data_IF_057087350618
#
_entry.id   IF_057087350618
#
_cell.length_a   1.000
_cell.length_b   1.000
_cell.length_c   1.000
_cell.angle_alpha   90.00
_cell.angle_beta   90.00
_cell.angle_gamma   90.00
#
_symmetry.space_group_name_H-M   'P 1'
#
loop_
_entity.id
_entity.type
_entity.pdbx_description
1 polymer ?
#
# COMPACT_ATOMS: atom_id res chain seq x y z
N UNK A 1 36.52 -6.74 2.32
CA UNK A 1 34.97 -6.62 2.29
C UNK A 1 35.25 -5.83 0.75
N UNK A 2 35.59 -4.45 0.91
CA UNK A 2 35.43 -3.83 -0.73
C UNK A 2 35.48 -4.53 -2.11
N UNK A 3 36.49 -5.13 -2.18
CA UNK A 3 37.13 -6.20 -3.26
C UNK A 3 36.57 -7.15 -3.40
N UNK A 4 35.68 -7.64 -2.38
CA UNK A 4 34.70 -8.94 -2.32
C UNK A 4 33.27 -8.36 -3.12
N UNK A 5 33.25 -7.14 -2.83
CA UNK A 5 31.66 -6.52 -3.02
C UNK A 5 32.16 -6.33 -4.88
N UNK A 6 32.99 -5.84 -5.01
CA UNK A 6 33.41 -5.63 -6.46
C UNK A 6 33.22 -6.79 -7.27
N UNK A 7 33.70 -7.51 -6.80
CA UNK A 7 33.76 -8.95 -7.46
C UNK A 7 32.45 -9.74 -7.65
N UNK A 8 31.98 -9.33 -6.58
CA UNK A 8 30.49 -9.73 -6.78
C UNK A 8 29.34 -8.84 -7.36
N UNK A 9 29.57 -8.10 -7.46
CA UNK A 9 29.13 -7.15 -8.61
C UNK A 9 29.23 -7.15 -9.94
N UNK A 10 30.63 -7.59 -10.04
CA UNK A 10 31.27 -8.13 -11.58
C UNK A 10 30.80 -9.18 -11.83
N UNK A 11 30.25 -10.07 -11.28
CA UNK A 11 29.73 -11.68 -11.53
C UNK A 11 28.03 -11.05 -11.50
N UNK A 12 27.53 -10.36 -11.13
CA UNK A 12 26.13 -10.25 -10.99
C UNK A 12 25.50 -10.16 -12.12
N UNK A 13 24.49 -10.69 -12.71
CA UNK A 13 24.02 -11.08 -13.98
C UNK A 13 22.44 -10.14 -13.76
N UNK A 14 22.05 -9.63 -14.62
CA UNK A 14 21.11 -8.31 -14.10
C UNK A 14 19.77 -9.73 -14.82
N UNK A 15 19.01 -9.72 -14.20
CA UNK A 15 17.29 -10.59 -14.50
C UNK A 15 16.73 -9.92 -15.91
N UNK A 16 16.35 -8.41 -14.99
CA UNK A 16 15.78 -7.71 -15.93
C UNK A 16 13.90 -7.84 -15.86
N UNK A 17 13.72 -7.29 -17.61
CA UNK A 17 12.41 -8.70 -17.78
C UNK A 17 12.79 -9.77 -18.20
N UNK A 18 13.58 -10.53 -17.75
CA UNK A 18 13.64 -12.05 -18.84
C UNK A 18 12.67 -12.88 -17.75
N UNK A 19 11.53 -13.02 -17.99
CA UNK A 19 10.94 -14.04 -17.17
C UNK A 19 11.30 -15.19 -16.63
N UNK A 20 11.91 -15.76 -18.26
CA UNK A 20 12.49 -17.34 -18.03
C UNK A 20 13.24 -17.14 -16.68
N UNK A 21 14.44 -16.15 -16.77
CA UNK A 21 15.46 -15.92 -15.75
C UNK A 21 14.28 -15.77 -14.04
N UNK A 22 13.39 -15.02 -14.16
CA UNK A 22 12.71 -14.82 -12.85
C UNK A 22 11.84 -16.47 -12.76
N UNK A 23 11.35 -17.12 -13.21
CA UNK A 23 11.06 -18.36 -12.84
C UNK A 23 11.89 -19.04 -12.93
N UNK A 24 13.17 -19.47 -13.37
CA UNK A 24 14.62 -20.01 -12.66
C UNK A 24 14.73 -19.71 -11.22
N UNK A 25 14.76 -18.23 -11.11
CA UNK A 25 15.18 -17.81 -9.56
C UNK A 25 14.05 -18.07 -8.69
N UNK A 26 12.81 -17.65 -8.51
CA UNK A 26 11.74 -17.95 -8.34
C UNK A 26 11.81 -19.56 -7.88
N UNK A 27 12.19 -20.53 -8.67
CA UNK A 27 11.97 -22.06 -8.29
C UNK A 27 13.23 -22.33 -7.62
N UNK A 28 14.38 -21.91 -7.97
CA UNK A 28 15.26 -21.78 -6.80
C UNK A 28 14.89 -21.66 -5.90
N UNK A 29 14.67 -20.69 -5.16
CA UNK A 29 14.41 -19.50 -3.91
C UNK A 29 12.58 -20.58 -3.55
N UNK A 30 12.27 -21.33 -4.25
CA UNK A 30 11.26 -22.49 -3.51
C UNK A 30 11.40 -23.62 -3.38
N UNK A 31 12.78 -24.10 -3.20
CA UNK A 31 13.09 -24.91 -2.94
C UNK A 31 12.84 -26.11 -4.40
N UNK A 32 13.10 -25.73 -5.36
CA UNK A 32 13.19 -26.42 -6.67
C UNK A 32 12.04 -26.47 -7.00
N UNK A 33 10.94 -26.42 -6.24
CA UNK A 33 9.30 -26.16 -7.23
C UNK A 33 9.59 -25.58 -7.78
N UNK A 34 9.19 -26.11 -9.21
CA UNK A 34 8.62 -25.44 -10.55
C UNK A 34 7.49 -24.84 -10.69
N UNK A 35 6.52 -24.96 -10.47
CA UNK A 35 4.97 -25.09 -9.87
C UNK A 35 5.06 -23.39 -9.25
N UNK A 36 5.80 -22.92 -8.22
CA UNK A 36 6.04 -22.32 -7.58
C UNK A 36 6.47 -20.74 -8.38
N UNK A 37 7.86 -21.52 -9.22
CA UNK A 37 8.48 -20.44 -10.08
C UNK A 37 7.77 -19.98 -10.82
N UNK A 38 6.86 -21.03 -11.58
CA UNK A 38 6.57 -20.33 -12.94
C UNK A 38 5.03 -19.35 -12.14
N UNK A 39 4.61 -19.89 -11.44
CA UNK A 39 3.16 -18.77 -11.03
C UNK A 39 3.60 -17.65 -10.22
N UNK A 40 5.65 -17.24 -9.69
CA UNK A 40 5.28 -16.16 -9.84
C UNK A 40 5.85 -15.56 -11.12
N UNK A 41 6.70 -16.01 -11.91
CA UNK A 41 6.85 -15.50 -13.01
C UNK A 41 5.61 -15.05 -13.66
N UNK A 42 4.54 -15.78 -13.51
CA UNK A 42 3.24 -15.03 -14.06
C UNK A 42 2.56 -13.69 -13.52
N UNK A 43 3.01 -14.29 -12.26
CA UNK A 43 2.47 -12.90 -11.35
C UNK A 43 3.35 -11.92 -11.76
N UNK A 44 4.41 -11.59 -11.95
CA UNK A 44 5.64 -10.66 -12.21
C UNK A 44 5.58 -10.39 -13.62
N UNK A 45 5.14 -11.07 -14.41
CA UNK A 45 4.74 -10.94 -16.22
C UNK A 45 3.03 -10.17 -15.54
N UNK A 46 2.12 -9.96 -15.32
CA UNK A 46 1.19 -9.50 -14.91
C UNK A 46 1.42 -7.70 -14.43
N UNK A 47 2.03 -8.00 -13.34
CA UNK A 47 2.16 -6.50 -12.41
C UNK A 47 3.53 -5.86 -12.57
N UNK A 48 4.25 -6.44 -14.01
CA UNK A 48 5.65 -5.86 -14.48
C UNK A 48 6.68 -5.86 -13.21
N UNK A 49 8.43 -5.50 -13.49
CA UNK A 49 8.97 -5.46 -12.82
C UNK A 49 8.98 -5.05 -11.42
N UNK A 50 8.95 -4.03 -11.67
CA UNK A 50 8.25 -2.80 -10.33
C UNK A 50 6.76 -3.36 -9.73
N UNK A 51 6.62 -4.34 -9.75
CA UNK A 51 5.09 -4.51 -8.99
C UNK A 51 5.65 -5.55 -8.35
N UNK A 52 4.37 -5.36 -7.46
CA UNK A 52 4.61 -5.75 -5.79
C UNK A 52 3.72 -7.24 -5.79
N UNK A 53 4.94 -8.18 -5.67
CA UNK A 53 4.02 -9.27 -4.97
C UNK A 53 3.89 -9.88 -3.56
N UNK A 54 2.39 -10.19 -3.18
CA UNK A 54 2.53 -11.01 -1.77
C UNK A 54 2.28 -11.96 -1.46
N UNK A 55 2.08 -12.48 -0.81
CA UNK A 55 1.89 -14.72 -0.07
C UNK A 55 1.13 -14.17 0.41
N UNK A 56 -0.40 -14.85 0.74
CA UNK A 56 -1.05 -15.03 2.05
C UNK A 56 -1.38 -16.76 1.29
N UNK A 57 -1.95 -16.96 3.17
CA UNK A 57 -2.74 -18.08 3.06
C UNK A 57 -3.94 -18.27 2.24
N UNK A 58 -4.08 -19.58 1.46
CA UNK A 58 -5.55 -19.13 0.63
C UNK A 58 -6.26 -20.07 1.73
N UNK A 59 -7.85 -19.57 1.65
CA UNK A 59 -8.50 -20.23 2.44
C UNK A 59 -8.91 -21.31 2.03
N UNK A 60 -8.52 -21.67 0.65
CA UNK A 60 -8.89 -22.62 -0.20
C UNK A 60 -7.67 -24.21 -0.12
N UNK A 61 -7.94 -25.15 -1.07
CA UNK A 61 -6.90 -26.11 -1.18
C UNK A 61 -6.38 -26.01 -2.24
N UNK A 62 -6.36 -24.89 -2.97
CA UNK A 62 -6.01 -24.33 -4.21
C UNK A 62 -4.94 -22.96 -3.85
N UNK A 63 -3.71 -23.09 -4.92
CA UNK A 63 -3.06 -21.84 -5.10
C UNK A 63 -3.42 -21.08 -6.18
N UNK A 64 -4.07 -20.45 -5.98
CA UNK A 64 -4.54 -19.00 -7.05
C UNK A 64 -3.52 -17.80 -6.80
N UNK A 65 -3.51 -16.81 -7.85
CA UNK A 65 -2.76 -16.48 -8.71
C UNK A 65 -4.21 -14.82 -8.67
N UNK A 66 -4.03 -14.15 -7.89
CA UNK A 66 -4.88 -12.60 -8.09
C UNK A 66 -4.23 -11.32 -7.93
N UNK A 67 -4.48 -11.11 -9.31
CA UNK A 67 -3.90 -9.90 -9.72
C UNK A 67 -5.06 -8.53 -9.31
N UNK A 68 -4.63 -7.64 -8.60
CA UNK A 68 -5.14 -6.11 -8.06
C UNK A 68 -4.47 -4.83 -8.79
N UNK A 69 -5.57 -3.88 -9.55
CA UNK A 69 -5.08 -2.67 -9.54
C UNK A 69 -4.43 -1.89 -8.40
N UNK A 70 -2.95 -1.34 -8.37
CA UNK A 70 -3.04 -0.88 -7.36
C UNK A 70 -2.42 -1.32 -5.87
N UNK A 71 -2.30 -1.03 -4.71
CA UNK A 71 -1.76 -1.45 -3.87
C UNK A 71 -2.44 -1.84 -2.52
N UNK A 72 -2.43 -3.21 -2.15
CA UNK A 72 -2.88 -3.89 -1.21
C UNK A 72 -1.93 -3.48 -0.09
N UNK A 73 -2.13 -2.72 1.35
CA UNK A 73 -1.32 -3.30 2.40
C UNK A 73 -2.35 -3.58 3.95
N UNK A 74 -1.91 -3.88 5.03
CA UNK A 74 -1.93 -4.53 5.92
C UNK A 74 -3.04 -3.53 7.24
N UNK A 75 -3.27 -2.48 6.74
CA UNK A 75 -3.72 -0.97 7.23
C UNK A 75 -4.51 -0.81 6.97
N UNK A 76 -5.51 -0.72 8.23
CA UNK A 76 -7.13 -0.23 7.96
C UNK A 76 -7.55 1.32 8.32
N UNK A 77 -8.68 1.19 8.25
CA UNK A 77 -9.12 2.86 8.81
C UNK A 77 -8.77 3.09 10.52
N UNK A 78 -8.80 4.34 10.90
CA UNK A 78 -8.07 4.61 11.99
C UNK A 78 -9.26 4.70 12.88
N UNK A 79 -10.38 4.83 12.13
CA UNK A 79 -11.94 4.94 12.90
C UNK A 79 -12.85 4.39 12.48
N UNK A 80 -13.85 3.21 13.33
CA UNK A 80 -15.03 2.79 12.78
C UNK A 80 -15.78 4.38 11.84
N UNK A 81 -16.40 5.06 12.76
CA UNK A 81 -16.98 5.72 11.97
C UNK A 81 -16.65 6.49 10.73
N UNK A 82 -15.27 6.12 9.84
CA UNK A 82 -14.84 6.61 8.69
C UNK A 82 -15.66 4.83 7.44
N UNK A 83 -16.13 4.35 8.30
CA UNK A 83 -17.00 3.47 7.99
C UNK A 83 -17.77 4.01 6.73
N UNK A 84 -18.39 3.36 5.25
CA UNK A 84 -19.53 4.26 4.08
C UNK A 84 -20.06 2.74 4.31
N UNK A 85 -19.94 1.62 4.12
CA UNK A 85 -20.90 0.50 4.37
C UNK A 85 -20.76 0.04 5.72
N UNK A 86 -22.01 0.47 6.49
CA UNK A 86 -21.97 -0.62 8.11
C UNK A 86 -22.21 -2.15 7.97
N UNK A 87 -22.91 -2.70 7.30
CA UNK A 87 -23.06 -3.97 6.86
C UNK A 87 -22.07 -5.09 6.60
N UNK A 88 -20.82 -4.42 5.59
CA UNK A 88 -19.92 -5.03 5.45
C UNK A 88 -18.29 -4.49 6.22
N UNK A 89 -18.87 -3.38 6.83
CA UNK A 89 -17.47 -2.65 7.48
C UNK A 89 -16.90 -2.22 6.80
N UNK A 90 -17.30 -1.62 5.63
CA UNK A 90 -16.07 -1.39 4.48
C UNK A 90 -16.27 0.26 4.52
N UNK A 91 -15.31 0.86 4.07
CA UNK A 91 -15.06 2.20 3.27
C UNK A 91 -14.68 2.40 2.08
N UNK A 92 -15.64 2.22 0.91
CA UNK A 92 -15.32 2.87 -0.51
C UNK A 92 -15.58 4.27 -0.36
N UNK A 93 -14.61 4.69 -1.10
CA UNK A 93 -14.70 5.85 -2.16
C UNK A 93 -14.29 6.17 -3.33
N UNK A 94 -15.07 6.22 -4.72
CA UNK A 94 -14.29 6.95 -5.88
C UNK A 94 -14.04 8.32 -5.67
N UNK A 95 -12.86 7.94 -6.40
CA UNK A 95 -11.85 9.21 -7.30
C UNK A 95 -11.49 9.90 -6.22
N UNK A 96 -11.17 9.69 -4.99
CA UNK A 96 -10.75 10.29 -3.75
C UNK A 96 -9.31 10.97 -4.02
N UNK A 97 -9.29 11.92 -3.44
CA UNK A 97 -7.65 12.67 -3.22
C UNK A 97 -7.21 12.32 -2.14
N UNK A 98 -6.03 11.88 -2.44
CA UNK A 98 -5.05 10.82 -1.19
C UNK A 98 -4.05 12.09 -1.07
N UNK A 99 -4.28 12.46 0.13
CA UNK A 99 -3.17 13.32 1.25
C UNK A 99 -2.19 12.47 2.09
N UNK A 100 -0.87 12.32 1.29
CA UNK A 100 -0.08 10.84 2.32
C UNK A 100 1.30 12.17 2.83
N UNK A 101 1.04 11.84 4.32
CA UNK A 101 2.27 12.33 4.90
C UNK A 101 3.17 11.35 5.65
N UNK A 102 4.19 11.76 6.15
CA UNK A 102 5.36 10.75 6.88
C UNK A 102 5.71 10.84 8.18
N UNK A 103 4.62 11.84 8.25
CA UNK A 103 4.92 12.07 9.90
C UNK A 103 3.43 11.85 10.64
N UNK A 104 3.57 12.13 12.25
CA UNK A 104 2.34 12.08 12.57
C UNK A 104 1.43 13.67 12.30
N UNK A 105 0.00 13.21 12.60
CA UNK A 105 -0.61 14.18 12.49
C UNK A 105 -1.15 14.67 13.76
N UNK A 106 -1.33 15.73 14.69
CA UNK A 106 -1.17 15.98 15.66
C UNK A 106 -2.36 17.22 15.75
N UNK A 107 -2.03 18.23 15.13
CA UNK A 107 -2.83 19.43 15.09
C UNK A 107 -3.38 19.75 13.29
N UNK A 108 -4.70 19.75 13.60
CA UNK A 108 -5.40 19.75 11.91
C UNK A 108 -5.82 21.05 11.55
N UNK A 109 -5.07 21.82 12.25
CA UNK A 109 -5.01 23.32 11.91
C UNK A 109 -3.84 23.29 10.66
N UNK A 110 -3.16 22.61 10.97
CA UNK A 110 -1.68 22.92 9.49
C UNK A 110 -2.39 22.36 8.37
N UNK A 111 -3.35 21.28 8.86
CA UNK A 111 -4.03 20.76 7.14
C UNK A 111 -5.22 21.09 6.71
N UNK A 112 -5.61 22.42 7.27
CA UNK A 112 -6.90 23.13 7.15
C UNK A 112 -6.95 23.59 5.21
N UNK A 113 -5.85 24.34 4.99
CA UNK A 113 -5.43 24.68 3.48
C UNK A 113 -5.59 23.26 2.35
N UNK A 114 -5.57 22.13 2.88
CA UNK A 114 -5.57 21.11 2.06
C UNK A 114 -7.07 20.26 2.25
N UNK A 115 -7.77 20.51 3.55
CA UNK A 115 -8.70 20.03 3.90
C UNK A 115 -10.08 20.60 3.37
N UNK A 116 -9.85 22.22 3.09
CA UNK A 116 -10.91 23.11 2.76
C UNK A 116 -11.20 23.00 1.56
N UNK A 117 -10.27 23.70 0.34
CA UNK A 117 -10.60 22.50 -1.01
C UNK A 117 -11.10 21.29 -1.37
N UNK A 118 -10.69 20.04 -0.38
CA UNK A 118 -11.47 19.18 -0.74
C UNK A 118 -12.85 18.94 -0.10
N UNK A 119 -13.06 19.95 0.76
CA UNK A 119 -14.41 19.87 1.01
C UNK A 119 -15.30 20.89 0.11
N UNK A 120 -14.45 21.59 -0.58
CA UNK A 120 -15.46 22.53 -1.50
C UNK A 120 -15.68 21.80 -2.80
N UNK A 121 -14.79 20.44 -2.96
CA UNK A 121 -15.00 20.11 -4.01
C UNK A 121 -15.69 19.06 -4.47
N UNK A 122 -15.94 18.81 -3.07
CA UNK A 122 -17.24 17.77 -3.16
C UNK A 122 -16.97 16.09 -2.74
N UNK A 123 -15.45 16.09 -3.07
CA UNK A 123 -14.76 14.48 -3.43
C UNK A 123 -14.01 14.19 -2.05
N UNK A 124 -14.39 12.86 -2.03
CA UNK A 124 -13.54 11.92 -1.03
C UNK A 124 -12.09 12.28 -0.36
N UNK A 125 -12.02 12.50 0.70
CA UNK A 125 -10.02 12.92 0.84
C UNK A 125 -10.29 11.49 1.80
N UNK A 126 -9.06 11.00 1.53
CA UNK A 126 -8.16 9.85 1.55
C UNK A 126 -6.30 10.48 2.68
N UNK A 127 -6.76 10.15 3.55
CA UNK A 127 -5.61 10.29 4.50
C UNK A 127 -4.57 9.09 4.87
N UNK A 128 -3.75 9.40 4.33
CA UNK A 128 -2.15 8.16 4.50
C UNK A 128 -1.31 8.80 5.28
N UNK A 129 -1.10 8.60 6.92
CA UNK A 129 -0.39 9.64 7.65
C UNK A 129 0.19 8.42 8.71
N UNK A 130 1.50 8.56 9.41
CA UNK A 130 2.10 7.67 9.93
C UNK A 130 1.07 7.34 11.23
N UNK A 131 0.52 8.15 11.80
CA UNK A 131 -0.67 8.46 12.93
C UNK A 131 -1.34 9.54 13.09
N UNK A 132 -2.31 9.69 13.55
CA UNK A 132 -3.32 10.25 13.73
C UNK A 132 -3.63 10.39 15.33
N UNK A 133 -3.21 11.88 16.17
CA UNK A 133 -3.57 12.02 17.63
C UNK A 133 -5.49 12.06 17.52
N UNK A 134 -5.31 11.55 18.82
CA UNK A 134 -6.86 11.39 18.88
C UNK A 134 -7.49 12.85 18.93
N UNK A 135 -6.85 13.55 19.26
CA UNK A 135 -7.34 15.56 18.96
C UNK A 135 -8.13 15.30 17.50
N UNK A 136 -7.19 15.14 16.69
CA UNK A 136 -6.79 15.35 15.29
C UNK A 136 -8.11 13.91 14.54
N UNK A 137 -8.22 13.03 15.10
CA UNK A 137 -9.03 11.94 15.01
C UNK A 137 -10.61 12.73 15.29
N UNK A 138 -10.64 12.56 16.28
CA UNK A 138 -11.95 13.49 16.25
C UNK A 138 -12.48 14.19 16.00
N UNK A 139 -11.64 15.37 15.72
CA UNK A 139 -11.91 16.50 14.59
C UNK A 139 -12.12 16.29 13.07
N UNK A 140 -11.48 15.15 12.64
CA UNK A 140 -11.92 14.70 11.51
C UNK A 140 -13.20 13.54 11.47
N UNK A 141 -13.67 12.86 12.28
CA UNK A 141 -14.77 12.01 12.78
C UNK A 141 -16.07 13.33 12.77
N UNK A 142 -15.77 14.31 14.06
CA UNK A 142 -17.04 15.41 14.11
C UNK A 142 -17.33 16.04 13.19
N UNK A 143 -16.42 16.75 12.02
CA UNK A 143 -16.74 16.73 10.44
C UNK A 143 -16.99 16.14 9.56
N UNK A 144 -16.88 14.91 9.32
CA UNK A 144 -17.46 13.77 8.87
C UNK A 144 -18.75 13.97 9.38
N UNK A 145 -19.07 14.15 10.48
CA UNK A 145 -20.62 13.62 11.22
C UNK A 145 -21.39 15.36 10.41
N UNK A 146 -20.95 15.83 10.70
CA UNK A 146 -21.57 17.38 10.58
C UNK A 146 -21.51 17.88 8.91
N UNK A 147 -20.72 17.66 8.68
CA UNK A 147 -20.32 18.50 6.86
C UNK A 147 -20.87 17.11 6.01
N UNK A 148 -21.00 16.07 6.22
CA UNK A 148 -21.06 15.21 5.30
C UNK A 148 -19.39 15.18 4.46
N UNK A 149 -18.44 15.68 5.16
CA UNK A 149 -17.63 14.87 4.24
C UNK A 149 -16.87 13.82 4.58
N UNK A 150 -16.91 13.08 2.68
CA UNK A 150 -16.71 11.81 2.73
C UNK A 150 -15.20 11.78 2.64
N UNK A 151 -14.58 11.10 4.15
CA UNK A 151 -13.06 11.69 4.74
C UNK A 151 -12.95 10.15 5.53
N UNK A 152 -11.50 9.65 5.19
CA UNK A 152 -11.18 8.03 5.67
C UNK A 152 -9.83 8.50 6.16
N UNK A 153 -9.24 8.08 7.19
CA UNK A 153 -7.88 8.31 7.85
C UNK A 153 -7.48 6.72 8.14
N UNK A 154 -6.11 6.34 7.33
CA UNK A 154 -5.40 5.02 7.62
C UNK A 154 -4.35 5.23 7.81
N UNK A 155 -3.50 4.13 8.60
CA UNK A 155 -2.54 4.70 9.46
C UNK A 155 -1.34 3.83 7.73
N UNK A 156 -0.02 4.44 7.76
CA UNK A 156 0.85 4.26 6.85
C UNK A 156 1.34 2.83 7.01
N UNK A 157 1.34 1.74 5.68
CA UNK A 157 1.88 0.84 6.16
C UNK A 157 3.99 0.71 6.53
N UNK A 158 4.14 -0.45 7.03
CA UNK A 158 5.47 -0.80 7.45
C UNK A 158 5.96 0.51 8.52
N UNK A 159 7.32 0.56 8.93
CA UNK A 159 7.99 1.60 9.93
C UNK A 159 9.14 2.15 9.05
N UNK A 160 9.79 2.87 9.84
CA UNK A 160 10.79 3.45 9.81
C UNK A 160 11.02 4.22 8.29
N UNK A 161 12.50 3.79 8.05
CA UNK A 161 12.54 3.96 6.49
C UNK A 161 11.88 3.07 5.53
N UNK A 162 11.54 2.07 5.68
CA UNK A 162 10.81 1.75 5.10
C UNK A 162 8.99 1.93 4.65
N UNK A 163 8.77 2.57 5.43
CA UNK A 163 7.41 3.50 5.48
C UNK A 163 7.60 4.40 4.64
N UNK A 164 8.46 5.09 4.49
CA UNK A 164 9.10 6.13 4.06
C UNK A 164 8.62 5.55 2.21
N UNK A 165 9.45 4.77 1.91
CA UNK A 165 10.01 4.20 0.68
C UNK A 165 8.24 3.60 0.24
N UNK A 166 8.08 3.20 1.28
CA UNK A 166 6.27 2.68 0.56
C UNK A 166 4.88 3.58 0.62
N UNK A 167 5.27 5.45 1.46
CA UNK A 167 4.66 5.96 1.07
C UNK A 167 4.73 6.90 -0.32
N UNK A 168 6.45 6.99 -1.02
CA UNK A 168 6.59 6.77 -2.14
C UNK A 168 5.92 6.43 -3.29
N UNK A 169 6.29 5.06 -2.99
CA UNK A 169 5.54 4.03 -3.72
C UNK A 169 3.95 4.19 -4.11
N UNK A 170 3.52 4.83 -3.26
CA UNK A 170 2.00 5.22 -3.43
C UNK A 170 1.89 6.20 -3.46
N UNK A 171 2.50 7.58 -3.57
CA UNK A 171 2.57 9.07 -4.43
C UNK A 171 2.63 9.33 -5.83
#
# INVERSE_FOLDING_TARGET
>A
VAKVVESIKAQAEQVGENYDKIEQVASISANNDVEIGKLIADGMRAVSVNGVITIEDAKGRDTVLKTVEGMQFDRGYLSPYFVTDAEKMQCEMEKPYILIYDKKISNLKDFLPILEPAVQSGRPLLVIAEDVDSEALTTLVVNRLRSQLKICAVKAPGFGDRRKAMLEDIA
#
